data_IF_847298201111
#
_entry.id   IF_847298201111
#
_cell.length_a   1.000
_cell.length_b   1.000
_cell.length_c   1.000
_cell.angle_alpha   90.00
_cell.angle_beta   90.00
_cell.angle_gamma   90.00
#
_symmetry.space_group_name_H-M   'P 1'
#
loop_
_entity.id
_entity.type
_entity.pdbx_description
1 polymer ?
#
# COMPACT_ATOMS: atom_id res chain seq x y z
N UNK A 1 -27.55 45.69 8.29
CA UNK A 1 -25.71 45.31 7.93
C UNK A 1 -25.85 43.96 7.91
N UNK A 2 -26.11 43.21 6.51
CA UNK A 2 -25.98 41.59 6.46
C UNK A 2 -24.63 41.50 5.88
N UNK A 3 -24.15 40.24 6.92
CA UNK A 3 -22.76 39.79 6.49
C UNK A 3 -22.51 39.51 5.34
N UNK A 4 -21.04 39.56 4.96
CA UNK A 4 -21.02 39.35 3.25
C UNK A 4 -21.13 37.70 3.71
N UNK A 5 -21.51 36.86 2.45
CA UNK A 5 -21.11 35.80 2.09
C UNK A 5 -19.90 34.86 2.22
N UNK A 6 -19.81 34.01 2.93
CA UNK A 6 -18.95 32.93 3.23
C UNK A 6 -18.56 32.24 1.49
N UNK A 7 -17.18 32.69 0.84
CA UNK A 7 -17.04 31.98 0.03
C UNK A 7 -16.84 30.90 0.37
N UNK A 8 -17.31 29.94 -0.82
CA UNK A 8 -17.07 28.18 0.12
C UNK A 8 -15.62 28.18 -0.63
N UNK A 9 -14.88 27.14 -0.37
CA UNK A 9 -13.37 27.04 -0.36
C UNK A 9 -12.94 26.56 -1.95
N UNK A 10 -14.55 25.57 -2.62
CA UNK A 10 -14.41 25.33 -3.74
C UNK A 10 -14.75 25.93 -4.43
N UNK A 11 -15.19 27.52 -4.58
CA UNK A 11 -15.45 28.61 -5.81
C UNK A 11 -14.32 28.83 -6.57
N UNK A 12 -12.89 28.35 -6.36
CA UNK A 12 -11.79 28.62 -6.60
C UNK A 12 -10.86 27.52 -7.57
N UNK A 13 -11.45 26.69 -7.24
CA UNK A 13 -11.14 25.15 -7.84
C UNK A 13 -11.34 24.92 -9.34
N UNK A 14 -10.55 24.71 -10.16
CA UNK A 14 -10.92 23.47 -11.87
C UNK A 14 -11.63 22.52 -11.55
N UNK A 15 -12.46 21.94 -12.10
CA UNK A 15 -12.90 20.63 -12.09
C UNK A 15 -11.89 19.77 -11.84
N UNK A 16 -10.87 20.06 -12.66
CA UNK A 16 -9.19 18.97 -12.32
C UNK A 16 -8.60 18.96 -11.35
N UNK A 17 -8.80 19.96 -10.81
CA UNK A 17 -8.34 20.18 -9.38
C UNK A 17 -8.74 19.54 -8.51
N UNK A 18 -10.28 19.28 -8.68
CA UNK A 18 -11.04 19.06 -7.11
C UNK A 18 -11.08 17.47 -7.96
N UNK A 19 -10.73 16.96 -9.26
CA UNK A 19 -10.77 15.31 -9.40
C UNK A 19 -9.14 14.74 -8.93
N UNK A 20 -8.28 15.76 -8.96
CA UNK A 20 -7.04 15.48 -8.35
C UNK A 20 -6.93 15.24 -7.18
N UNK A 21 -7.55 16.48 -6.54
CA UNK A 21 -7.68 15.95 -4.79
C UNK A 21 -8.61 14.96 -4.02
N UNK A 22 -9.86 15.15 -5.17
CA UNK A 22 -10.51 13.80 -4.55
C UNK A 22 -10.05 12.27 -4.57
N UNK A 23 -9.14 12.43 -5.53
CA UNK A 23 -8.11 11.01 -5.89
C UNK A 23 -7.30 11.15 -5.31
N UNK A 24 -6.74 11.73 -4.73
CA UNK A 24 -5.29 11.91 -3.70
C UNK A 24 -5.98 11.63 -1.84
N UNK A 25 -7.27 12.47 -1.55
CA UNK A 25 -8.27 12.01 -0.50
C UNK A 25 -8.82 10.61 -0.72
N UNK A 26 -9.36 10.07 -2.10
CA UNK A 26 -9.71 8.69 -1.71
C UNK A 26 -8.40 7.87 -1.59
N UNK A 27 -6.97 8.06 -2.33
CA UNK A 27 -5.81 7.42 -2.30
C UNK A 27 -5.08 6.99 -0.73
N UNK A 28 -5.35 8.51 -0.12
CA UNK A 28 -5.08 8.50 1.89
C UNK A 28 -6.29 7.62 2.38
N UNK A 29 -7.35 8.00 1.80
CA UNK A 29 -8.52 6.97 2.58
C UNK A 29 -8.46 5.56 2.79
N UNK A 30 -8.27 4.83 1.32
CA UNK A 30 -7.86 4.08 1.04
C UNK A 30 -6.21 2.82 1.60
N UNK A 31 -5.72 3.98 2.14
CA UNK A 31 -5.08 3.58 2.58
C UNK A 31 -4.61 3.73 4.17
N UNK A 32 -5.78 4.54 4.73
CA UNK A 32 -5.98 4.74 6.14
C UNK A 32 -7.01 3.67 6.77
N UNK A 33 -7.25 2.67 5.77
CA UNK A 33 -8.07 1.20 5.86
C UNK A 33 -6.90 0.42 6.05
N UNK A 34 -6.59 -0.52 7.12
CA UNK A 34 -6.11 -1.99 6.76
C UNK A 34 -6.96 -2.75 6.00
N UNK A 35 -6.12 -3.39 4.73
CA UNK A 35 -6.71 -4.29 4.04
C UNK A 35 -7.61 -5.72 4.81
N UNK A 36 -8.51 -5.85 4.75
CA UNK A 36 -9.18 -6.64 5.01
C UNK A 36 -8.56 -8.45 4.65
N UNK A 37 -8.49 -9.46 5.42
CA UNK A 37 -7.87 -10.54 5.29
C UNK A 37 -8.60 -11.17 4.14
N UNK A 38 -7.92 -11.65 2.93
CA UNK A 38 -8.94 -12.21 1.63
C UNK A 38 -9.19 -13.73 2.76
N UNK A 39 -8.75 -14.34 3.19
CA UNK A 39 -8.80 -15.67 3.97
C UNK A 39 -8.79 -15.78 5.35
N UNK A 40 -9.51 -16.25 6.15
CA UNK A 40 -9.10 -16.55 7.98
C UNK A 40 -9.19 -18.14 7.47
N UNK A 41 -8.37 -18.45 8.34
CA UNK A 41 -8.18 -20.17 8.37
C UNK A 41 -8.10 -20.33 9.76
N UNK A 42 -9.47 -21.32 9.78
CA UNK A 42 -10.11 -21.49 11.98
C UNK A 42 -8.77 -22.21 12.44
N UNK A 43 -8.97 -22.48 13.75
CA UNK A 43 -8.08 -23.32 14.65
C UNK A 43 -8.48 -24.94 14.17
N UNK A 44 -7.22 -25.66 14.18
CA UNK A 44 -7.28 -26.92 13.49
C UNK A 44 -6.57 -27.05 11.79
N UNK A 45 -6.88 -25.94 11.24
CA UNK A 45 -6.27 -25.57 10.00
C UNK A 45 -4.80 -26.00 10.79
N UNK A 46 -3.68 -26.91 9.05
CA UNK A 46 -2.58 -26.81 9.44
C UNK A 46 -1.54 -25.61 9.39
N UNK A 47 -1.99 -24.40 8.85
CA UNK A 47 -1.92 -22.73 9.33
C UNK A 47 -2.89 -21.90 9.14
N UNK A 48 -3.52 -22.02 10.98
CA UNK A 48 -4.67 -21.30 11.35
C UNK A 48 -3.97 -19.85 11.39
N UNK A 49 -4.94 -18.64 11.05
CA UNK A 49 -4.61 -17.11 11.22
C UNK A 49 -4.90 -16.53 9.75
N UNK A 50 -4.57 -15.19 9.50
CA UNK A 50 -5.03 -14.38 8.68
C UNK A 50 -4.27 -15.00 7.52
N UNK A 51 -4.90 -14.36 6.26
CA UNK A 51 -4.54 -14.19 4.92
C UNK A 51 -4.95 -13.29 4.04
N UNK A 52 -3.58 -12.55 3.42
CA UNK A 52 -4.23 -11.62 2.18
C UNK A 52 -3.47 -11.78 0.79
N UNK A 53 -4.13 -11.85 -0.25
CA UNK A 53 -3.75 -12.51 -1.27
C UNK A 53 -3.69 -10.98 -1.77
N UNK A 54 -2.16 -10.79 -2.69
CA UNK A 54 -2.29 -9.46 -3.77
C UNK A 54 -1.99 -9.91 -5.13
N UNK A 55 -3.05 -9.70 -5.72
CA UNK A 55 -2.90 -10.17 -7.08
C UNK A 55 -2.41 -8.76 -7.80
N UNK A 56 -0.92 -9.30 -8.61
CA UNK A 56 -0.58 -8.32 -9.39
C UNK A 56 -1.36 -8.17 -10.88
N UNK A 57 -1.75 -6.32 -10.87
CA UNK A 57 -2.63 -6.02 -12.08
C UNK A 57 -1.53 -5.83 -13.46
N UNK A 58 -0.88 -6.40 -13.20
CA UNK A 58 0.02 -6.42 -14.58
C UNK A 58 -0.12 -7.62 -15.69
N UNK A 59 -0.99 -7.06 -16.73
CA UNK A 59 -1.26 -7.87 -17.93
C UNK A 59 -0.78 -9.29 -18.23
N UNK A 60 -1.56 -10.86 -17.87
CA UNK A 60 -0.41 -12.05 -18.11
C UNK A 60 -1.12 -12.00 -19.34
N UNK A 61 0.10 -11.33 -20.34
CA UNK A 61 -0.14 -10.95 -21.39
C UNK A 61 0.54 -12.87 -22.15
N UNK A 62 0.86 -13.49 -21.09
CA UNK A 62 1.43 -14.79 -21.78
C UNK A 62 1.35 -15.94 -20.57
N UNK A 63 0.75 -15.58 -19.29
CA UNK A 63 0.98 -16.25 -18.12
C UNK A 63 -0.70 -17.05 -17.56
N UNK A 64 -0.24 -18.67 -17.36
CA UNK A 64 -1.47 -19.77 -17.40
C UNK A 64 -2.08 -18.79 -15.89
N UNK A 65 -1.10 -18.09 -14.86
CA UNK A 65 -1.17 -17.84 -13.38
C UNK A 65 -1.52 -16.62 -13.26
N UNK A 66 -1.73 -15.78 -12.48
CA UNK A 66 -1.56 -14.06 -11.88
C UNK A 66 -0.57 -14.46 -10.99
N UNK A 67 0.60 -13.78 -11.30
CA UNK A 67 1.34 -13.16 -10.40
C UNK A 67 0.85 -12.94 -8.94
N UNK A 68 0.64 -13.65 -7.71
CA UNK A 68 0.05 -13.54 -6.31
C UNK A 68 1.26 -13.13 -5.24
N UNK A 69 1.33 -12.08 -4.85
CA UNK A 69 2.50 -11.88 -3.29
C UNK A 69 0.94 -12.72 -2.15
N UNK A 70 1.28 -13.50 -1.71
CA UNK A 70 0.86 -14.25 -0.15
C UNK A 70 1.51 -13.67 0.97
N UNK A 71 0.51 -12.73 2.11
CA UNK A 71 1.05 -12.22 3.37
C UNK A 71 0.00 -13.21 4.33
N UNK A 72 0.69 -13.51 5.47
CA UNK A 72 -0.18 -14.01 6.55
C UNK A 72 0.51 -13.96 8.08
N UNK A 73 -0.92 -14.17 8.90
CA UNK A 73 -0.32 -14.21 10.63
C UNK A 73 -0.44 -16.14 10.79
N UNK A 74 0.36 -16.31 11.60
CA UNK A 74 -0.46 -17.59 12.41
C UNK A 74 -0.49 -17.46 13.79
N UNK A 75 -1.53 -18.19 14.34
CA UNK A 75 -2.71 -17.37 15.26
C UNK A 75 -1.98 -18.55 16.76
N UNK A 76 -0.99 -19.48 16.28
CA UNK A 76 0.03 -19.99 17.44
C UNK A 76 0.91 -19.76 17.68
N UNK A 77 1.24 -20.29 19.31
CA UNK A 77 2.20 -19.38 20.09
C UNK A 77 3.38 -19.75 20.03
N UNK A 78 3.88 -20.80 19.22
CA UNK A 78 5.13 -20.96 19.45
C UNK A 78 5.53 -20.26 17.82
N UNK A 79 4.80 -19.72 17.01
CA UNK A 79 5.34 -18.72 15.96
C UNK A 79 4.71 -17.37 15.58
N UNK A 80 4.00 -16.91 16.81
CA UNK A 80 3.14 -15.63 16.85
C UNK A 80 3.67 -14.30 16.45
N UNK A 81 5.69 -14.15 16.16
CA UNK A 81 5.86 -12.78 16.43
C UNK A 81 6.01 -12.80 15.21
N UNK A 82 5.95 -13.71 14.07
CA UNK A 82 6.64 -13.35 12.96
C UNK A 82 4.95 -13.27 11.84
N UNK A 83 5.75 -12.19 10.97
CA UNK A 83 4.48 -12.50 9.72
C UNK A 83 4.79 -13.26 8.06
N UNK A 84 4.53 -13.68 7.65
CA UNK A 84 4.92 -14.94 6.91
C UNK A 84 4.22 -14.54 5.41
N UNK A 85 5.46 -13.80 4.61
CA UNK A 85 5.55 -13.59 2.79
C UNK A 85 5.91 -14.49 1.85
N UNK A 86 5.41 -14.89 0.83
CA UNK A 86 5.44 -15.71 -0.44
C UNK A 86 5.43 -14.94 -1.55
N UNK A 87 6.14 -14.47 -2.35
CA UNK A 87 6.57 -13.96 -3.66
C UNK A 87 6.08 -14.67 -4.73
N UNK A 88 4.91 -13.73 -5.63
CA UNK A 88 4.78 -14.82 -7.12
C UNK A 88 6.08 -15.77 -7.52
N UNK A 89 7.03 -15.76 -7.35
CA UNK A 89 8.28 -16.30 -7.66
C UNK A 89 8.30 -17.69 -7.12
N UNK A 90 7.63 -17.80 -6.11
CA UNK A 90 7.51 -19.06 -5.26
C UNK A 90 6.90 -20.09 -5.78
N UNK A 91 7.23 -21.41 -6.17
CA UNK A 91 6.73 -22.30 -6.82
C UNK A 91 5.89 -23.37 -6.08
N UNK A 92 6.15 -23.16 -4.91
CA UNK A 92 5.27 -23.64 -3.65
C UNK A 92 4.71 -22.79 -2.66
N UNK A 93 3.56 -22.11 -3.26
CA UNK A 93 2.97 -21.25 -2.38
C UNK A 93 2.54 -21.27 -0.84
N UNK A 94 2.45 -22.68 -0.44
CA UNK A 94 1.91 -22.89 0.50
C UNK A 94 2.91 -23.38 1.60
N UNK A 95 4.45 -23.50 1.70
CA UNK A 95 5.65 -24.30 1.69
C UNK A 95 6.78 -23.46 1.66
N UNK A 96 6.94 -22.28 0.83
CA UNK A 96 7.87 -21.59 0.65
C UNK A 96 7.34 -19.88 0.77
N UNK A 97 7.72 -19.41 2.41
CA UNK A 97 7.51 -18.42 2.94
C UNK A 97 8.68 -17.44 3.65
N UNK A 98 8.88 -16.30 3.50
CA UNK A 98 10.56 -15.53 4.35
C UNK A 98 9.35 -15.41 5.85
N UNK A 99 10.11 -15.62 6.84
CA UNK A 99 9.26 -15.07 8.20
C UNK A 99 9.93 -14.40 8.47
N UNK A 100 9.33 -12.53 8.28
CA UNK A 100 9.71 -11.77 8.57
C UNK A 100 9.07 -11.35 10.06
N UNK A 101 10.15 -10.88 11.27
CA UNK A 101 9.35 -9.76 12.49
C UNK A 101 8.82 -8.89 11.91
N UNK A 102 8.04 -8.93 13.45
CA UNK A 102 6.69 -7.80 12.83
C UNK A 102 7.21 -6.39 13.42
N UNK A 103 8.52 -6.17 13.27
CA UNK A 103 8.88 -4.83 13.58
C UNK A 103 9.54 -4.87 12.11
N UNK A 104 10.27 -5.62 11.52
CA UNK A 104 10.83 -5.48 9.83
C UNK A 104 9.13 -5.44 8.83
N UNK A 105 8.45 -6.40 9.01
CA UNK A 105 7.23 -5.95 8.47
C UNK A 105 6.46 -4.97 8.45
N UNK A 106 7.13 -4.08 9.35
CA UNK A 106 6.25 -2.64 9.65
C UNK A 106 7.30 -1.88 8.86
N UNK A 107 8.36 -2.04 9.07
CA UNK A 107 9.72 -1.20 8.55
C UNK A 107 9.24 -1.69 7.00
N UNK A 108 9.16 -2.52 6.35
CA UNK A 108 9.11 -2.89 4.43
C UNK A 108 7.92 -2.58 4.45
N UNK A 109 6.35 -1.97 4.96
CA UNK A 109 5.02 -1.72 4.65
C UNK A 109 5.13 -0.16 4.69
N UNK A 110 6.16 -0.05 5.80
CA UNK A 110 6.37 1.95 5.67
C UNK A 110 7.07 2.40 4.41
N UNK A 111 8.14 1.35 3.60
CA UNK A 111 8.98 1.31 2.61
C UNK A 111 8.38 1.66 1.44
N UNK A 112 7.38 0.49 1.68
CA UNK A 112 6.82 0.28 0.46
C UNK A 112 5.67 1.47 -0.02
N UNK A 113 5.14 1.86 1.11
CA UNK A 113 4.34 3.15 1.30
C UNK A 113 4.67 4.54 0.62
N UNK A 114 6.14 5.01 1.15
CA UNK A 114 6.85 5.63 0.71
C UNK A 114 7.45 5.99 -1.26
N UNK A 115 7.88 4.16 -1.42
CA UNK A 115 8.09 4.49 -2.57
C UNK A 115 6.72 4.47 -3.59
N UNK A 116 5.64 4.25 -3.06
CA UNK A 116 3.72 4.22 -3.81
C UNK A 116 3.82 5.55 -4.08
N UNK A 117 3.86 6.59 -3.03
CA UNK A 117 3.73 7.95 -2.56
C UNK A 117 4.79 8.58 -3.61
N UNK A 118 6.08 8.46 -3.96
CA UNK A 118 6.99 8.72 -4.58
C UNK A 118 6.38 8.40 -6.31
N UNK A 119 6.26 7.17 -6.46
CA UNK A 119 5.84 7.12 -7.90
C UNK A 119 4.87 7.72 -8.35
N UNK A 120 3.60 7.93 -7.50
CA UNK A 120 2.15 8.53 -7.35
C UNK A 120 2.42 10.40 -7.79
N UNK A 121 3.21 10.87 -7.15
CA UNK A 121 3.99 12.39 -7.11
C UNK A 121 5.09 12.50 -8.84
N UNK A 122 5.76 11.39 -8.64
CA UNK A 122 5.83 11.32 -9.89
C UNK A 122 5.21 11.51 -11.36
N UNK A 123 4.29 10.29 -11.10
CA UNK A 123 2.92 10.21 -12.24
C UNK A 123 2.54 11.93 -12.67
N UNK A 124 2.09 12.34 -11.32
CA UNK A 124 1.16 13.27 -11.30
C UNK A 124 2.54 14.50 -11.57
N UNK A 125 3.61 14.69 -11.60
CA UNK A 125 4.24 16.04 -11.91
C UNK A 125 4.22 16.98 -10.87
N UNK A 126 4.01 16.24 -9.44
CA UNK A 126 3.87 17.46 -8.41
C UNK A 126 5.66 16.93 -7.96
N UNK A 127 6.45 18.60 -7.72
CA UNK A 127 7.45 18.46 -7.40
C UNK A 127 7.46 18.90 -5.50
N UNK A 128 8.36 17.73 -4.79
CA UNK A 128 8.60 17.71 -3.65
C UNK A 128 9.66 19.04 -3.10
N UNK A 129 9.48 18.95 -1.69
CA UNK A 129 10.36 20.03 -1.30
C UNK A 129 11.95 19.58 -0.94
N UNK A 130 11.94 18.62 -1.30
CA UNK A 130 12.82 17.24 -0.93
C UNK A 130 14.30 17.70 -2.28
N UNK A 131 13.23 17.92 -3.44
CA UNK A 131 13.51 17.73 -4.71
C UNK A 131 14.61 19.25 -5.20
N UNK A 132 13.70 20.42 -4.24
CA UNK A 132 13.63 21.80 -4.34
C UNK A 132 14.70 22.01 -3.50
N UNK A 133 15.37 21.34 -3.12
CA UNK A 133 16.30 21.21 -1.79
C UNK A 133 18.05 20.99 -2.76
N UNK A 134 18.17 21.49 -4.03
CA UNK A 134 19.73 20.89 -4.69
C UNK A 134 20.31 21.38 -3.82
N UNK A 135 21.68 21.28 -3.76
CA UNK A 135 22.43 21.89 -3.13
C UNK A 135 23.24 23.21 -4.13
N UNK A 136 23.01 24.62 -3.16
CA UNK A 136 23.69 25.85 -3.59
C UNK A 136 24.93 24.59 -3.58
N UNK A 137 26.27 24.05 -4.77
CA UNK A 137 26.86 24.23 -5.18
C UNK A 137 27.46 25.88 -4.76
N UNK A 138 27.91 26.47 -4.26
CA UNK A 138 29.06 27.40 -4.23
C UNK A 138 29.92 27.60 -5.12
N UNK A 139 29.85 28.53 -5.60
CA UNK A 139 31.39 28.87 -6.49
C UNK A 139 32.73 28.73 -6.53
#
# INVERSE_FOLDING_TARGET
MSAPPERHPADGLTLAELRTELRHLIALADSAERPKPTRINPAGHAMPGHEWEINQRVLAKNFQTIPTWLVRTVDESEVADAVYVSSPDCTHPTDDFIAMPTEDARRLAMALLAAADRADHTALGITRLEDSRKPQSGR
#
